data_IF_271168983664
#
_entry.id   IF_271168983664
#
_cell.length_a   1.000
_cell.length_b   1.000
_cell.length_c   1.000
_cell.angle_alpha   90.00
_cell.angle_beta   90.00
_cell.angle_gamma   90.00
#
_symmetry.space_group_name_H-M   'P 1'
#
loop_
_entity.id
_entity.type
_entity.pdbx_description
1 polymer ?
#
# COMPACT_ATOMS: atom_id res chain seq x y z
N UNK A 1 28.56 -17.55 -11.87
CA UNK A 1 27.16 -17.66 -12.25
C UNK A 1 26.78 -16.77 -10.96
N UNK A 2 25.70 -15.41 -10.63
CA UNK A 2 25.20 -14.93 -9.70
C UNK A 2 24.52 -16.48 -9.11
N UNK A 3 24.22 -16.30 -7.40
CA UNK A 3 23.65 -17.10 -7.01
C UNK A 3 22.31 -17.06 -6.82
N UNK A 4 21.55 -18.30 -6.73
CA UNK A 4 20.28 -18.31 -7.65
C UNK A 4 19.06 -18.05 -6.62
N UNK A 5 19.35 -18.16 -5.41
CA UNK A 5 19.04 -17.41 -3.98
C UNK A 5 18.86 -15.80 -3.85
N UNK A 6 20.12 -15.46 -4.21
CA UNK A 6 20.03 -13.90 -4.49
C UNK A 6 19.31 -13.34 -5.41
N UNK A 7 19.21 -14.34 -6.10
CA UNK A 7 18.14 -14.00 -7.82
C UNK A 7 17.11 -13.58 -7.36
N UNK A 8 16.19 -15.03 -6.64
CA UNK A 8 15.10 -15.07 -6.06
C UNK A 8 15.03 -13.94 -5.20
N UNK A 9 15.18 -14.04 -4.03
CA UNK A 9 14.98 -12.69 -3.20
C UNK A 9 15.24 -11.50 -3.66
N UNK A 10 15.60 -11.17 -4.78
CA UNK A 10 15.81 -9.62 -5.55
C UNK A 10 14.75 -9.45 -6.41
N UNK A 11 14.26 -10.36 -7.15
CA UNK A 11 12.84 -10.57 -7.24
C UNK A 11 11.69 -10.46 -6.54
N UNK A 12 11.83 -10.66 -5.11
CA UNK A 12 11.13 -10.59 -4.27
C UNK A 12 10.51 -9.38 -3.98
N UNK A 13 12.00 -9.03 -3.69
CA UNK A 13 11.98 -7.23 -3.28
C UNK A 13 11.54 -6.54 -4.33
N UNK A 14 11.86 -6.83 -5.43
CA UNK A 14 11.42 -6.01 -6.69
C UNK A 14 9.63 -6.18 -6.68
N UNK A 15 9.47 -7.28 -6.73
CA UNK A 15 7.66 -7.35 -6.45
C UNK A 15 7.22 -6.59 -5.25
N UNK A 16 7.62 -6.28 -4.31
CA UNK A 16 7.02 -5.80 -2.75
C UNK A 16 7.23 -3.82 -3.03
N UNK A 17 8.86 -3.34 -3.54
CA UNK A 17 8.57 -2.25 -4.57
C UNK A 17 7.62 -2.17 -5.54
N UNK A 18 7.65 -2.66 -6.23
CA UNK A 18 6.29 -2.19 -7.16
C UNK A 18 5.06 -1.92 -6.81
N UNK A 19 4.65 -2.89 -6.03
CA UNK A 19 3.26 -3.06 -5.40
C UNK A 19 3.11 -1.44 -4.11
N UNK A 20 4.45 -1.64 -3.43
CA UNK A 20 4.28 -0.22 -2.56
C UNK A 20 3.99 1.27 -3.90
N UNK A 21 4.54 1.19 -4.99
CA UNK A 21 4.62 2.48 -5.76
C UNK A 21 2.89 2.12 -6.76
N UNK A 22 2.55 1.19 -6.42
CA UNK A 22 0.77 0.90 -7.22
C UNK A 22 0.19 1.27 -5.38
N UNK A 23 0.49 1.32 -4.88
CA UNK A 23 -0.03 1.99 -3.14
C UNK A 23 0.07 3.05 -3.05
N UNK A 24 1.03 4.03 -3.34
CA UNK A 24 1.56 5.40 -3.43
C UNK A 24 0.35 6.18 -4.63
N UNK A 25 0.07 5.60 -6.05
CA UNK A 25 -0.19 5.97 -6.61
C UNK A 25 -1.58 6.08 -6.54
N UNK A 26 -2.44 4.51 -6.48
CA UNK A 26 -3.85 4.60 -5.86
C UNK A 26 -4.21 5.33 -4.78
N UNK A 27 -3.42 5.86 -3.52
CA UNK A 27 -3.53 6.87 -2.95
C UNK A 27 -3.98 8.56 -3.04
N UNK A 28 -2.88 8.50 -4.29
CA UNK A 28 -2.88 9.67 -5.13
C UNK A 28 -4.22 9.71 -5.92
N UNK A 29 -4.66 9.04 -6.10
CA UNK A 29 -6.08 9.08 -7.39
C UNK A 29 -7.16 8.81 -6.28
N UNK A 30 -7.21 8.58 -5.48
CA UNK A 30 -8.12 8.86 -3.81
C UNK A 30 -8.60 10.48 -3.63
N UNK A 31 -7.13 10.95 -3.24
CA UNK A 31 -6.97 12.09 -2.92
C UNK A 31 -7.59 12.96 -4.40
N UNK A 32 -7.44 12.89 -4.96
CA UNK A 32 -7.22 13.74 -6.60
C UNK A 32 -9.13 13.52 -6.75
N UNK A 33 -9.37 12.72 -6.60
CA UNK A 33 -11.04 12.43 -6.86
C UNK A 33 -11.48 12.69 -5.94
N UNK A 34 -11.42 12.27 -4.96
CA UNK A 34 -12.26 13.42 -3.49
C UNK A 34 -11.85 14.72 -3.61
N UNK A 35 -11.06 15.68 -4.14
CA UNK A 35 -10.86 16.94 -4.14
C UNK A 35 -11.95 17.22 -5.79
N UNK A 36 -11.79 16.27 -6.50
CA UNK A 36 -13.16 16.44 -7.51
C UNK A 36 -14.18 16.63 -7.18
N UNK A 37 -14.75 15.50 -6.31
CA UNK A 37 -16.16 15.31 -5.62
C UNK A 37 -16.39 16.81 -4.59
N UNK A 38 -15.50 17.16 -4.47
CA UNK A 38 -15.92 17.98 -3.12
C UNK A 38 -16.36 19.40 -3.67
N UNK A 39 -15.13 19.48 -5.35
CA UNK A 39 -15.39 20.54 -6.04
C UNK A 39 -16.96 20.13 -6.72
N UNK A 40 -17.03 19.28 -7.10
CA UNK A 40 -18.45 18.88 -7.81
C UNK A 40 -19.54 19.39 -6.60
N UNK A 41 -19.49 19.10 -5.69
CA UNK A 41 -19.95 19.45 -4.85
C UNK A 41 -20.71 20.92 -4.30
N UNK A 42 -19.71 21.71 -4.47
CA UNK A 42 -19.73 22.89 -3.93
C UNK A 42 -20.02 23.94 -5.11
N UNK A 43 -20.10 23.23 -6.40
CA UNK A 43 -20.27 24.07 -7.51
C UNK A 43 -21.62 23.34 -7.96
N UNK A 44 -22.31 22.93 -6.96
CA UNK A 44 -24.27 22.14 -7.32
C UNK A 44 -24.19 21.58 -8.88
N UNK A 45 -22.76 20.54 -9.46
CA UNK A 45 -22.71 19.74 -10.39
C UNK A 45 -24.24 19.00 -10.35
N UNK A 46 -24.59 18.27 -11.97
CA UNK A 46 -25.83 17.37 -11.52
C UNK A 46 -25.08 16.37 -10.90
N UNK A 47 -26.36 15.99 -10.22
CA UNK A 47 -26.05 14.47 -9.41
C UNK A 47 -25.86 13.13 -9.75
N UNK A 48 -25.60 12.99 -11.06
CA UNK A 48 -24.63 12.16 -12.16
C UNK A 48 -23.56 12.05 -11.77
N UNK A 49 -22.85 13.63 -12.38
CA UNK A 49 -21.24 13.45 -12.29
C UNK A 49 -20.84 13.23 -10.88
N UNK A 50 -21.61 13.42 -9.31
CA UNK A 50 -21.10 12.97 -8.02
C UNK A 50 -21.22 11.73 -8.19
N UNK A 51 -22.57 11.01 -8.40
CA UNK A 51 -22.04 9.35 -8.90
C UNK A 51 -20.92 8.83 -9.60
N UNK A 52 -20.76 9.63 -10.62
CA UNK A 52 -19.44 9.34 -11.13
C UNK A 52 -18.04 9.05 -10.46
N UNK A 53 -17.70 10.47 -9.86
CA UNK A 53 -17.00 10.26 -8.91
C UNK A 53 -17.16 9.92 -7.83
N UNK A 54 -17.78 9.43 -7.11
CA UNK A 54 -18.38 8.30 -6.23
C UNK A 54 -17.82 6.47 -6.28
N UNK A 55 -18.03 6.57 -8.15
CA UNK A 55 -17.92 5.33 -8.33
C UNK A 55 -16.26 5.20 -8.34
N UNK A 56 -16.01 6.09 -8.60
CA UNK A 56 -14.11 6.18 -9.35
C UNK A 56 -13.37 6.19 -8.11
N UNK A 57 -14.01 6.53 -7.20
CA UNK A 57 -13.52 6.50 -5.50
C UNK A 57 -13.84 5.19 -5.18
N UNK A 58 -14.82 4.72 -5.33
CA UNK A 58 -14.59 3.00 -4.98
C UNK A 58 -14.08 1.86 -5.70
N UNK A 59 -13.71 2.42 -6.75
CA UNK A 59 -12.85 1.88 -7.53
C UNK A 59 -11.25 1.98 -7.13
N UNK A 60 -10.96 2.49 -7.15
CA UNK A 60 -9.36 3.43 -6.53
C UNK A 60 -9.62 2.29 -5.14
N UNK A 61 -10.30 2.50 -3.74
CA UNK A 61 -10.67 2.21 -2.96
C UNK A 61 -10.26 0.41 -3.05
N UNK A 62 -11.11 -0.22 -3.87
CA UNK A 62 -10.91 -1.51 -4.40
C UNK A 62 -9.67 -2.30 -4.62
N UNK A 63 -8.67 -1.10 -5.64
CA UNK A 63 -7.30 -1.16 -6.15
C UNK A 63 -6.56 -1.04 -4.63
N UNK A 64 -6.73 -0.09 -4.12
CA UNK A 64 -5.70 0.33 -2.98
C UNK A 64 -5.87 -1.05 -2.13
N UNK A 65 -7.02 -1.88 -1.40
CA UNK A 65 -6.98 -2.84 -0.91
C UNK A 65 -6.41 -3.87 -1.31
N UNK A 66 -6.89 -4.21 -2.84
CA UNK A 66 -5.97 -5.30 -3.58
C UNK A 66 -4.52 -5.22 -3.62
N UNK A 67 -4.23 -4.32 -3.90
CA UNK A 67 -2.68 -3.91 -3.35
C UNK A 67 -1.91 -4.24 -2.39
N UNK A 68 -3.16 -3.48 -1.16
CA UNK A 68 -2.42 -4.40 0.45
C UNK A 68 -2.02 -5.28 0.78
N UNK A 69 -3.57 -6.18 -0.12
CA UNK A 69 -3.41 -7.67 0.02
C UNK A 69 -2.26 -8.20 -0.34
N UNK A 70 -1.85 -7.91 -1.86
CA UNK A 70 -0.77 -8.30 -2.36
C UNK A 70 0.02 -7.89 -1.85
N UNK A 71 1.07 -7.07 -1.84
CA UNK A 71 1.99 -6.62 -0.52
C UNK A 71 2.18 -7.23 0.61
N UNK A 72 1.27 -7.67 1.37
CA UNK A 72 1.19 -8.81 2.23
C UNK A 72 2.06 -9.80 1.88
N UNK A 73 0.81 -10.46 0.99
CA UNK A 73 1.73 -12.08 0.53
C UNK A 73 3.04 -11.61 0.27
N UNK A 74 3.58 -10.75 -0.22
CA UNK A 74 4.99 -11.13 -1.09
C UNK A 74 5.74 -10.55 -0.17
N UNK A 75 5.55 -9.83 1.19
CA UNK A 75 6.45 -9.69 2.67
C UNK A 75 6.15 -11.19 3.06
N UNK A 76 5.25 -11.86 3.14
CA UNK A 76 5.18 -12.97 3.63
C UNK A 76 5.80 -14.45 2.93
N UNK A 77 6.27 -13.66 1.50
CA UNK A 77 7.05 -14.69 0.65
C UNK A 77 8.30 -14.63 1.00
N UNK A 78 8.82 -13.02 1.40
CA UNK A 78 9.95 -13.11 1.45
C UNK A 78 10.33 -13.26 2.81
N UNK A 79 9.49 -13.15 4.13
CA UNK A 79 9.50 -13.76 5.36
C UNK A 79 10.63 -15.07 5.31
N UNK A 80 9.10 -16.13 4.77
CA UNK A 80 9.28 -17.54 4.53
C UNK A 80 10.55 -17.79 3.90
N UNK A 81 11.46 -17.49 2.66
CA UNK A 81 11.88 -17.43 2.17
C UNK A 81 13.41 -17.51 2.70
N UNK A 82 13.86 -16.29 3.63
CA UNK A 82 14.49 -16.07 4.33
C UNK A 82 14.93 -16.84 5.32
N UNK A 83 13.89 -17.38 6.12
CA UNK A 83 13.94 -18.40 7.14
C UNK A 83 14.15 -19.65 6.56
N UNK A 84 13.42 -20.16 5.54
CA UNK A 84 14.17 -21.38 4.71
C UNK A 84 15.71 -21.11 4.37
N UNK A 85 16.41 -19.74 3.69
CA UNK A 85 17.55 -19.62 3.76
C UNK A 85 18.16 -19.02 4.66
N UNK A 86 19.08 -19.30 5.46
CA UNK A 86 19.49 -18.38 7.03
C UNK A 86 20.97 -18.36 6.08
N UNK A 87 21.31 -18.97 5.45
CA UNK A 87 22.67 -18.27 4.95
C UNK A 87 22.32 -16.93 4.12
N UNK A 88 21.45 -16.46 3.98
CA UNK A 88 21.07 -15.84 3.12
C UNK A 88 20.33 -14.14 4.12
N UNK A 89 19.87 -14.42 5.65
CA UNK A 89 20.07 -13.12 6.36
C UNK A 89 20.42 -12.25 6.64
N UNK A 90 22.12 -12.86 6.45
CA UNK A 90 23.00 -11.46 6.87
C UNK A 90 23.78 -10.40 5.16
N UNK A 91 22.69 -11.04 3.94
CA UNK A 91 23.20 -10.36 3.34
C UNK A 91 22.71 -9.16 2.98
N UNK A 92 23.12 -8.18 2.24
CA UNK A 92 22.75 -6.58 1.96
C UNK A 92 21.11 -6.64 1.67
N UNK A 93 20.74 -7.78 0.86
CA UNK A 93 19.50 -8.15 0.11
C UNK A 93 18.21 -8.49 1.15
N UNK A 94 19.19 -9.09 2.09
CA UNK A 94 18.34 -9.51 3.08
C UNK A 94 17.99 -8.35 4.28
N UNK A 95 18.56 -7.49 4.69
CA UNK A 95 18.42 -6.24 5.31
C UNK A 95 17.53 -5.50 4.99
N UNK A 96 17.78 -4.87 3.24
CA UNK A 96 16.83 -4.69 2.35
C UNK A 96 15.34 -4.86 2.41
N UNK A 97 15.36 -5.94 2.11
CA UNK A 97 14.07 -6.67 2.42
C UNK A 97 13.60 -6.57 4.14
N UNK A 98 14.42 -6.34 4.93
CA UNK A 98 13.51 -6.63 6.31
C UNK A 98 13.15 -4.74 6.40
N UNK A 99 13.88 -3.42 6.42
CA UNK A 99 13.92 -2.77 5.89
C UNK A 99 12.53 -2.26 5.73
N UNK A 100 12.15 -2.59 4.04
CA UNK A 100 11.16 -2.34 3.63
C UNK A 100 9.88 -2.91 4.30
N UNK A 101 10.31 -3.72 4.79
CA UNK A 101 8.75 -4.28 5.90
C UNK A 101 8.59 -3.74 6.76
N UNK A 102 9.57 -3.30 7.82
CA UNK A 102 9.38 -2.45 8.53
C UNK A 102 9.08 -1.13 8.73
N UNK A 103 9.59 -0.38 7.56
CA UNK A 103 8.67 0.87 6.77
C UNK A 103 7.20 0.84 6.52
N UNK A 104 6.81 0.39 6.15
CA UNK A 104 5.90 -0.22 5.84
C UNK A 104 4.53 -0.56 7.02
N UNK A 105 5.64 -1.70 7.47
CA UNK A 105 4.39 -1.43 9.00
C UNK A 105 4.30 -0.67 10.35
N UNK A 106 5.08 0.47 10.09
CA UNK A 106 5.07 1.59 10.53
C UNK A 106 4.55 2.55 9.84
N UNK A 107 4.20 2.46 8.61
CA UNK A 107 3.02 3.55 7.93
C UNK A 107 1.61 3.62 8.20
N UNK A 108 1.67 1.69 7.98
CA UNK A 108 -0.12 1.41 8.61
C UNK A 108 -0.32 2.04 9.78
N UNK A 109 0.86 1.34 11.01
CA UNK A 109 0.03 1.76 12.28
C UNK A 109 -0.03 3.51 12.18
N UNK A 110 0.99 4.03 11.32
CA UNK A 110 0.48 5.59 12.08
C UNK A 110 -1.24 6.29 10.87
N UNK A 111 -0.99 5.29 9.92
CA UNK A 111 -2.80 5.49 9.65
C UNK A 111 -3.57 4.95 10.36
N UNK A 112 -3.69 3.90 11.20
CA UNK A 112 -4.14 3.18 11.91
C UNK A 112 -4.76 4.12 13.25
N UNK A 113 -3.36 4.78 13.84
CA UNK A 113 -3.97 5.65 14.58
C UNK A 113 -4.60 7.14 14.83
N UNK A 114 -3.83 7.66 13.21
CA UNK A 114 -4.71 8.94 12.87
C UNK A 114 -6.14 8.17 12.77
N UNK A 115 -6.80 7.33 12.11
CA UNK A 115 -8.04 7.12 11.78
C UNK A 115 -8.62 6.63 13.46
N UNK A 116 -8.34 6.34 14.53
CA UNK A 116 -8.85 6.32 15.55
C UNK A 116 -9.26 7.46 16.29
N UNK A 117 -8.20 8.29 16.04
CA UNK A 117 -8.38 9.86 16.95
C UNK A 117 -9.53 10.87 16.03
N UNK A 118 -9.89 10.51 14.85
CA UNK A 118 -10.92 10.89 14.15
C UNK A 118 -12.15 10.88 14.86
N UNK A 119 -12.27 9.23 15.07
CA UNK A 119 -13.61 8.42 15.34
C UNK A 119 -14.21 9.05 16.67
N UNK A 120 -13.32 9.39 17.63
CA UNK A 120 -13.04 10.17 18.83
C UNK A 120 -13.35 11.19 19.44
N UNK A 121 -13.81 12.04 18.30
CA UNK A 121 -14.43 13.57 18.23
C UNK A 121 -15.65 14.20 18.06
N UNK A 122 -16.44 12.74 17.84
CA UNK A 122 -18.24 12.58 17.94
C UNK A 122 -18.86 12.67 18.88
N UNK A 123 -17.79 12.05 20.31
CA UNK A 123 -18.45 11.99 21.57
C UNK A 123 -18.30 12.96 22.38
N UNK A 124 -18.77 14.60 22.50
CA UNK A 124 -18.45 14.95 23.12
C UNK A 124 -19.71 16.09 22.77
#
# INVERSE_FOLDING_TARGET
MEDPGKRDLKKLINSYCFFQQCYKFNMQQINCEDRRLHKSIINSETPHKKIEHLEKLRDFQNLLNETQRQMKKVQFAIQTFLDLNADLQNTKDSQEATRLIEEQNGLEKKILNANMFQVGVLET
#
